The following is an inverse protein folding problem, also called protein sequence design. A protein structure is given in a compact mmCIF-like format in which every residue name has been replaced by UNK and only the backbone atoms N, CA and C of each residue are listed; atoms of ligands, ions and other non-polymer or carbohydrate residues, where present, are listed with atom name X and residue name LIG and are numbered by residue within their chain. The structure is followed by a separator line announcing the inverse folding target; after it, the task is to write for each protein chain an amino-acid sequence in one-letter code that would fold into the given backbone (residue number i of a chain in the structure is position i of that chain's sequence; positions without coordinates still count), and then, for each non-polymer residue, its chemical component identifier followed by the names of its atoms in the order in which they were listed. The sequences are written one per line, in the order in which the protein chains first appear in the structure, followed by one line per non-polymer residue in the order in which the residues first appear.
data_IF_617217980995
#
_entry.id   IF_617217980995
#
_cell.length_a   1.000
_cell.length_b   1.000
_cell.length_c   1.000
_cell.angle_alpha   90.00
_cell.angle_beta   90.00
_cell.angle_gamma   90.00
#
_symmetry.space_group_name_H-M   'P 1'
#
loop_
_entity.id
_entity.type
_entity.pdbx_description
1 polymer ?
#
# COMPACT_ATOMS: atom_id res chain seq x y z
N UNK A 1 8.85 -1.08 21.37
CA UNK A 1 8.26 -1.85 21.86
C UNK A 1 6.98 -2.47 20.62
N UNK A 2 7.40 -3.70 20.09
CA UNK A 2 6.25 -3.94 19.21
C UNK A 2 5.03 -5.03 19.05
N UNK A 3 4.58 -5.53 19.70
CA UNK A 3 3.59 -6.17 20.06
C UNK A 3 2.40 -6.04 19.41
N UNK A 4 1.55 -4.86 19.52
CA UNK A 4 0.58 -4.79 19.06
C UNK A 4 0.80 -4.39 17.69
N UNK A 5 1.73 -3.67 16.95
CA UNK A 5 1.93 -3.69 15.56
C UNK A 5 2.29 -4.91 15.08
N UNK A 6 2.14 -6.65 15.45
CA UNK A 6 2.76 -7.87 15.09
C UNK A 6 1.19 -7.77 14.96
N UNK A 7 0.26 -7.81 15.70
CA UNK A 7 -1.21 -8.57 15.79
C UNK A 7 -2.23 -7.42 14.39
N UNK A 8 -2.07 -6.41 14.26
CA UNK A 8 -2.42 -5.38 13.75
C UNK A 8 -2.10 -5.69 11.72
N UNK A 9 -0.45 -6.20 11.87
CA UNK A 9 0.04 -6.81 10.54
C UNK A 9 -0.52 -8.32 10.31
N UNK A 10 -0.66 -9.17 11.16
CA UNK A 10 -1.43 -10.16 10.83
C UNK A 10 -2.93 -10.19 10.37
N UNK A 11 -3.48 -9.39 11.24
CA UNK A 11 -4.93 -9.29 10.42
C UNK A 11 -5.00 -8.78 9.35
N UNK A 12 -3.81 -7.73 8.90
CA UNK A 12 -3.99 -7.61 7.64
C UNK A 12 -3.46 -8.49 6.82
N UNK A 13 -2.38 -9.44 6.78
CA UNK A 13 -1.88 -10.13 5.97
C UNK A 13 -3.65 -11.54 5.81
N UNK A 14 -3.84 -11.65 6.62
CA UNK A 14 -5.15 -12.62 6.73
C UNK A 14 -6.06 -11.71 5.97
N UNK A 15 -6.48 -10.73 6.05
CA UNK A 15 -7.70 -10.23 4.97
C UNK A 15 -7.31 -10.15 3.87
N UNK A 16 -6.03 -9.61 3.39
CA UNK A 16 -5.30 -9.22 2.21
C UNK A 16 -5.23 -11.37 1.56
N UNK A 17 -5.00 -11.92 1.92
CA UNK A 17 -5.39 -13.64 1.78
C UNK A 17 -6.28 -13.77 0.86
N UNK A 18 -7.46 -13.39 2.06
CA UNK A 18 -8.83 -13.93 1.21
C UNK A 18 -9.14 -12.95 0.71
N UNK A 19 -8.95 -11.59 0.06
CA UNK A 19 -9.16 -10.43 -0.91
C UNK A 19 -8.56 -11.50 -1.86
N UNK A 20 -7.32 -11.88 -1.96
CA UNK A 20 -6.32 -12.82 -3.01
C UNK A 20 -6.93 -13.80 -3.37
N UNK A 21 -7.60 -14.45 -2.77
CA UNK A 21 -7.93 -16.18 -2.79
C UNK A 21 -9.47 -15.66 -3.53
N UNK A 22 -10.68 -14.71 -2.76
CA UNK A 22 -11.82 -14.58 -4.15
C UNK A 22 -11.36 -13.64 -5.00
N UNK A 23 -10.09 -12.60 -5.49
CA UNK A 23 -10.35 -11.96 -6.49
C UNK A 23 -10.65 -11.28 -6.18
N UNK A 24 -11.76 -10.53 -5.40
CA UNK A 24 -12.56 -9.08 -4.83
C UNK A 24 -12.64 -8.90 -3.33
N UNK A 25 -12.25 -7.89 -3.32
CA UNK A 25 -12.54 -7.21 -1.77
C UNK A 25 -13.94 -6.91 -1.61
N UNK A 26 -14.41 -7.33 -0.40
CA UNK A 26 -15.77 -6.87 0.10
C UNK A 26 -15.86 -5.71 1.20
N UNK A 27 -16.71 -5.32 1.29
CA UNK A 27 -16.83 -4.11 1.99
C UNK A 27 -16.83 -4.33 3.65
N UNK A 28 -16.98 -5.94 3.94
CA UNK A 28 -15.98 -5.95 5.10
C UNK A 28 -14.83 -6.04 5.11
N UNK A 29 -14.19 -6.16 4.17
CA UNK A 29 -12.58 -6.47 4.25
C UNK A 29 -12.03 -5.09 4.27
N UNK A 30 -12.62 -4.34 3.49
CA UNK A 30 -11.97 -2.71 3.54
C UNK A 30 -12.63 -2.30 4.52
N UNK A 31 -13.42 -2.30 5.46
CA UNK A 31 -13.97 -1.58 6.80
C UNK A 31 -12.98 -1.77 7.75
N UNK A 32 -12.44 -3.56 7.58
CA UNK A 32 -11.41 -3.58 8.61
C UNK A 32 -10.24 -3.17 8.34
N UNK A 33 -9.77 -3.00 6.84
CA UNK A 33 -8.28 -2.58 6.31
C UNK A 33 -8.33 -0.88 6.99
N UNK A 34 -9.64 -0.27 6.22
CA UNK A 34 -10.13 1.46 7.01
C UNK A 34 -9.48 1.40 8.26
N UNK A 35 -9.68 0.56 9.32
CA UNK A 35 -10.09 0.43 11.18
C UNK A 35 -8.20 0.17 11.08
N UNK A 36 -7.70 -0.63 10.48
CA UNK A 36 -5.92 -0.68 10.84
C UNK A 36 -5.31 0.10 10.13
N UNK A 37 -5.49 1.02 8.71
CA UNK A 37 -4.34 2.14 8.34
C UNK A 37 -5.49 3.05 8.06
N UNK A 38 -6.32 3.36 8.40
CA UNK A 38 -7.09 4.75 8.24
C UNK A 38 -7.29 5.76 7.37
N UNK A 39 -6.55 6.66 7.53
CA UNK A 39 -6.47 7.41 6.06
C UNK A 39 -5.62 7.19 4.46
N UNK A 40 -4.40 6.56 5.72
CA UNK A 40 -4.19 5.74 4.23
C UNK A 40 -4.52 4.71 3.53
N UNK A 41 -5.57 3.62 4.37
CA UNK A 41 -5.76 2.85 3.01
C UNK A 41 -7.22 3.65 1.93
N UNK A 42 -7.73 4.90 2.85
CA UNK A 42 -8.86 5.40 1.89
C UNK A 42 -8.09 5.97 0.23
N UNK A 43 -7.07 6.89 0.80
CA UNK A 43 -5.64 6.82 -0.14
C UNK A 43 -5.31 5.96 -1.12
N UNK A 44 -4.91 4.83 -1.03
CA UNK A 44 -4.11 4.15 -1.43
C UNK A 44 -5.69 3.34 -2.29
N UNK A 45 -6.51 3.05 -1.92
CA UNK A 45 -8.12 2.56 -2.86
C UNK A 45 -7.73 3.47 -3.88
N UNK A 46 -8.43 4.97 -3.78
CA UNK A 46 -8.23 6.07 -4.72
C UNK A 46 -7.17 5.61 -5.46
N UNK A 47 -6.07 5.69 -5.57
CA UNK A 47 -4.66 5.71 -6.42
C UNK A 47 -4.87 4.72 -7.42
N UNK A 48 -5.24 3.21 -6.59
CA UNK A 48 -5.79 1.74 -7.19
C UNK A 48 -7.15 2.27 -8.02
N UNK A 49 -7.72 3.06 -7.98
CA UNK A 49 -9.33 3.26 -8.48
C UNK A 49 -9.01 3.64 -10.06
N UNK A 50 -8.47 5.01 -9.65
CA UNK A 50 -8.01 5.80 -11.22
C UNK A 50 -6.48 5.42 -11.98
N UNK A 51 -6.49 3.84 -11.54
CA UNK A 51 -5.16 3.61 -12.29
C UNK A 51 -3.78 4.05 -12.25
N UNK A 52 -3.62 4.53 -11.27
CA UNK A 52 -2.20 5.87 -10.80
C UNK A 52 -1.30 4.60 -10.20
N UNK A 53 -0.90 3.35 -10.79
CA UNK A 53 -0.19 1.74 -10.31
C UNK A 53 0.04 1.54 -11.51
N UNK A 54 1.63 1.74 -11.79
CA UNK A 54 2.79 1.13 -12.88
C UNK A 54 3.47 -0.06 -12.22
N UNK A 55 3.20 -1.31 -13.35
CA UNK A 55 4.89 -1.71 -12.89
C UNK A 55 5.54 -1.78 -13.88
N UNK A 56 6.67 -1.41 -13.44
CA UNK A 56 8.13 -1.50 -14.45
C UNK A 56 9.00 -2.70 -13.89
N UNK A 57 9.49 -3.38 -14.99
CA UNK A 57 10.36 -4.26 -14.87
C UNK A 57 11.47 -4.14 -15.76
N UNK A 58 12.77 -4.06 -14.72
CA UNK A 58 14.43 -3.77 -15.97
C UNK A 58 14.91 -5.43 -16.09
N UNK A 59 15.19 -5.07 -17.41
CA UNK A 59 15.73 -6.28 -18.27
C UNK A 59 17.11 -5.73 -17.93
N UNK A 60 18.07 -6.68 -18.15
CA UNK A 60 18.08 -8.08 -17.86
C UNK A 60 17.54 -8.78 -16.16
N UNK A 61 17.75 -8.06 -15.45
CA UNK A 61 17.63 -8.21 -14.22
C UNK A 61 16.36 -8.65 -13.70
N UNK A 62 15.19 -8.70 -14.35
CA UNK A 62 14.01 -9.04 -13.81
C UNK A 62 13.64 -8.61 -12.69
N UNK A 63 14.02 -7.36 -11.62
CA UNK A 63 13.52 -7.00 -10.92
C UNK A 63 12.62 -5.97 -11.45
N UNK A 64 11.74 -5.76 -10.36
CA UNK A 64 10.46 -4.85 -10.79
C UNK A 64 10.19 -3.58 -9.28
N UNK A 65 9.87 -2.75 -9.99
CA UNK A 65 9.41 -1.70 -8.94
C UNK A 65 7.85 -1.15 -9.42
N UNK A 66 7.67 -0.25 -8.59
CA UNK A 66 6.13 0.62 -9.38
C UNK A 66 6.48 1.97 -8.84
N UNK A 67 5.32 2.62 -9.62
CA UNK A 67 5.21 3.76 -9.74
C UNK A 67 4.12 4.29 -9.76
N UNK A 68 3.98 5.01 -8.22
CA UNK A 68 2.91 5.35 -7.89
C UNK A 68 2.17 7.15 -8.36
N UNK A 69 1.46 7.54 -8.88
CA UNK A 69 1.19 8.59 -9.10
C UNK A 69 0.51 9.61 -7.80
N UNK A 70 1.46 10.61 -7.67
CA UNK A 70 1.06 11.39 -6.58
C UNK A 70 -0.96 12.17 -6.96
N UNK A 71 -1.49 12.41 -5.61
CA UNK A 71 -2.37 13.11 -5.82
C UNK A 71 -1.99 14.22 -6.40
N UNK A 72 -0.62 14.95 -5.98
CA UNK A 72 -0.26 16.29 -6.25
C UNK A 72 -0.95 16.83 -7.80
N UNK A 73 -1.08 17.88 -7.78
CA UNK A 73 -1.29 18.57 -9.24
C UNK A 73 -0.44 18.81 -10.24
N UNK A 74 0.56 18.17 -10.20
CA UNK A 74 2.19 18.10 -10.73
C UNK A 74 1.92 16.65 -11.43
N UNK A 75 0.63 15.49 -10.86
CA UNK A 75 1.06 14.17 -11.22
C UNK A 75 2.66 14.11 -11.00
N UNK A 76 3.51 14.10 -9.89
CA UNK A 76 5.00 13.48 -9.84
C UNK A 76 5.02 11.57 -9.51
N UNK A 77 5.66 11.16 -10.27
CA UNK A 77 5.63 9.53 -10.30
C UNK A 77 6.19 8.94 -8.90
N UNK A 78 6.06 8.37 -8.00
CA UNK A 78 6.82 8.11 -6.75
C UNK A 78 6.80 6.76 -7.05
N UNK A 79 8.40 6.19 -6.74
CA UNK A 79 8.80 4.22 -6.40
C UNK A 79 8.46 4.17 -5.34
N UNK A 80 7.65 2.62 -5.52
CA UNK A 80 7.68 2.15 -4.64
C UNK A 80 8.12 0.95 -4.88
N UNK A 81 8.90 0.08 -3.71
CA UNK A 81 9.40 -0.74 -3.23
C UNK A 81 8.37 -1.82 -2.36
N UNK A 82 7.73 -2.92 -2.84
CA UNK A 82 7.02 -3.59 -2.64
C UNK A 82 6.74 -4.01 -0.87
N UNK A 83 8.05 -3.92 -0.62
CA UNK A 83 8.49 -4.60 1.08
C UNK A 83 9.80 -3.75 1.87
N UNK A 84 9.82 -2.57 1.37
CA UNK A 84 10.85 -1.97 1.71
C UNK A 84 10.49 0.28 1.86
N UNK A 85 10.57 0.72 1.13
CA UNK A 85 10.04 1.95 0.40
C UNK A 85 9.26 2.26 0.10
N UNK A 86 8.44 3.40 -0.44
CA UNK A 86 8.07 4.09 -1.10
C UNK A 86 9.00 5.58 -1.00
N UNK A 87 9.01 6.63 -2.33
CA UNK A 87 9.72 7.88 -2.10
C UNK A 87 8.95 9.23 -2.24
N UNK A 88 7.23 8.55 -1.61
CA UNK A 88 6.09 9.62 -1.52
C UNK A 88 6.61 10.55 -0.10
N UNK A 89 6.39 11.97 -0.16
CA UNK A 89 6.33 12.41 0.84
C UNK A 89 5.77 12.12 2.46
N UNK A 90 4.81 11.61 2.42
CA UNK A 90 3.46 10.50 3.63
C UNK A 90 4.14 9.83 3.75
N UNK A 91 5.18 8.87 3.09
CA UNK A 91 5.94 7.82 3.79
C UNK A 91 7.56 7.99 4.37
N UNK A 92 8.08 9.37 4.31
CA UNK A 92 8.88 10.15 4.51
C UNK A 92 8.76 10.54 6.03
N UNK A 93 7.21 11.31 5.94
CA UNK A 93 6.66 12.07 7.35
C UNK A 93 6.30 11.00 8.71
N UNK A 94 5.47 10.02 7.72
CA UNK A 94 4.98 8.89 8.98
C UNK A 94 5.85 7.71 9.38
N UNK A 95 6.01 7.16 8.71
CA UNK A 95 7.02 6.04 8.69
C UNK A 95 8.58 6.13 8.72
N UNK A 96 9.28 7.20 8.24
CA UNK A 96 10.49 7.77 8.54
C UNK A 96 10.69 8.64 10.02
N UNK A 97 10.06 9.68 9.75
CA UNK A 97 9.65 11.02 10.56
C UNK A 97 9.35 10.22 12.13
N UNK A 98 8.23 9.55 12.04
CA UNK A 98 7.69 9.19 13.00
C UNK A 98 7.70 8.11 13.60
N UNK A 99 8.54 6.98 13.09
CA UNK A 99 8.17 5.26 13.23
C UNK A 99 6.95 4.61 12.93
N UNK A 100 6.02 5.70 12.80
CA UNK A 100 4.64 4.43 12.47
C UNK A 100 4.99 3.39 11.39
N UNK A 101 4.69 2.51 12.32
CA UNK A 101 5.04 1.25 11.02
C UNK A 101 4.27 0.46 10.39
N UNK A 102 3.03 0.86 10.73
CA UNK A 102 1.66 0.50 10.26
C UNK A 102 1.09 1.53 8.88
N UNK A 103 2.37 1.51 7.34
CA UNK A 103 1.77 2.09 6.62
C UNK A 103 1.26 1.12 5.80
N UNK A 104 -0.15 1.53 4.77
CA UNK A 104 -0.63 0.51 3.54
C UNK A 104 0.54 0.36 2.44
N UNK A 105 1.08 0.10 1.87
CA UNK A 105 1.55 0.46 0.57
C UNK A 105 0.42 0.09 -0.28
N UNK A 106 0.30 1.17 -1.33
CA UNK A 106 -0.39 0.89 -2.61
C UNK A 106 -0.42 -0.31 -3.21
N UNK A 107 0.78 -0.79 -3.00
CA UNK A 107 0.93 -1.84 -3.64
C UNK A 107 -0.08 -3.36 -3.23
N UNK A 108 -0.27 -3.47 -2.12
CA UNK A 108 -0.49 -4.73 -1.57
C UNK A 108 -2.45 -4.33 -1.32
N UNK A 109 -2.69 -3.21 -1.76
CA UNK A 109 -4.03 -2.97 -2.43
C UNK A 109 -4.65 -3.14 -3.76
N UNK A 110 -3.30 -2.77 -4.40
CA UNK A 110 -3.80 -3.14 -6.04
C UNK A 110 -3.53 -4.44 -6.29
N UNK A 111 -2.66 -5.38 -5.62
CA UNK A 111 -2.54 -6.39 -5.55
C UNK A 111 -4.24 -7.58 -5.29
N UNK A 112 -4.97 -6.85 -4.53
CA UNK A 112 -6.29 -7.31 -4.02
C UNK A 112 -7.12 -6.53 -5.21
N UNK A 113 -7.16 -6.14 -5.88
CA UNK A 113 -8.44 -6.07 -6.99
C UNK A 113 -8.25 -6.24 -8.52
#
# INVERSE_FOLDING_TARGET
MPAATSVSLAVADAVWAEIRSAGRASDEHLSILETLFGKNMLRACKIVDERGVRRVTGAPSGRSVFLVMGESKRKEEYLCFPEHLCTCYSFFYDVVGRGEQLSVSPLTAATAS
#
